data_IF_138292137977
#
_entry.id   IF_138292137977
#
_cell.length_a   1.000
_cell.length_b   1.000
_cell.length_c   1.000
_cell.angle_alpha   90.00
_cell.angle_beta   90.00
_cell.angle_gamma   90.00
#
_symmetry.space_group_name_H-M   'P 1'
#
loop_
_entity.id
_entity.type
_entity.pdbx_description
1 polymer ?
#
# COMPACT_ATOMS: atom_id res chain seq x y z
N UNK A 1 -21.07 27.03 12.84
CA UNK A 1 -20.05 26.21 13.18
C UNK A 1 -20.16 25.00 13.77
N UNK A 2 -20.64 23.97 12.89
CA UNK A 2 -20.97 22.44 13.46
C UNK A 2 -20.43 21.93 12.30
N UNK A 3 -20.03 22.53 10.82
CA UNK A 3 -19.60 21.47 9.85
C UNK A 3 -18.13 21.56 9.80
N UNK A 4 -17.25 22.91 10.29
CA UNK A 4 -16.09 23.00 10.38
C UNK A 4 -15.60 22.14 11.61
N UNK A 5 -16.49 21.18 12.55
CA UNK A 5 -15.89 20.50 13.55
C UNK A 5 -15.96 18.87 13.37
N UNK A 6 -17.07 18.58 11.92
CA UNK A 6 -16.78 17.10 11.39
C UNK A 6 -15.73 16.82 10.65
N UNK A 7 -15.01 17.94 9.95
CA UNK A 7 -14.13 17.45 9.35
C UNK A 7 -12.78 17.23 9.89
N UNK A 8 -12.19 18.55 11.03
CA UNK A 8 -11.71 18.26 12.03
C UNK A 8 -11.79 16.81 12.72
N UNK A 9 -12.72 16.81 13.42
CA UNK A 9 -12.85 15.32 13.98
C UNK A 9 -12.67 14.00 13.30
N UNK A 10 -12.94 13.81 11.94
CA UNK A 10 -12.49 13.13 10.98
C UNK A 10 -11.13 12.83 10.83
N UNK A 11 -10.66 13.99 10.10
CA UNK A 11 -8.95 13.81 10.57
C UNK A 11 -8.37 13.59 11.45
N UNK A 12 -8.98 13.69 12.32
CA UNK A 12 -7.68 13.57 13.81
C UNK A 12 -8.52 12.18 14.27
N UNK A 13 -9.05 11.34 13.78
CA UNK A 13 -9.89 10.59 14.14
C UNK A 13 -10.14 8.80 13.24
N UNK A 14 -9.16 9.20 11.80
CA UNK A 14 -9.33 8.43 10.39
C UNK A 14 -8.53 8.68 9.48
N UNK A 15 -7.56 7.55 9.05
CA UNK A 15 -6.29 8.18 8.01
C UNK A 15 -6.94 8.94 6.92
N UNK A 16 -6.23 9.65 6.54
CA UNK A 16 -6.19 10.54 5.20
C UNK A 16 -5.37 10.68 3.72
N UNK A 17 -5.47 11.19 2.83
CA UNK A 17 -4.77 11.54 2.01
C UNK A 17 -4.74 12.80 1.97
N UNK A 18 -3.80 13.62 1.74
CA UNK A 18 -3.04 14.93 2.28
C UNK A 18 -2.77 15.46 0.79
N UNK A 19 -3.29 16.54 -0.45
CA UNK A 19 -2.97 16.75 -0.76
C UNK A 19 -2.73 18.45 -1.28
N UNK A 20 -2.39 19.05 -2.25
CA UNK A 20 -1.57 20.35 -2.67
C UNK A 20 -2.85 20.40 -2.43
N UNK A 21 -4.54 20.38 -3.40
CA UNK A 21 -5.15 20.64 -3.70
C UNK A 21 -6.29 19.55 -3.89
N UNK A 22 -7.71 19.60 -3.85
CA UNK A 22 -8.30 18.77 -3.66
C UNK A 22 -8.28 17.66 -5.30
N UNK A 23 -8.26 16.20 -5.24
CA UNK A 23 -8.15 15.54 -6.03
C UNK A 23 -9.72 16.11 -7.06
N UNK A 24 -9.66 16.26 -8.73
CA UNK A 24 -10.41 15.94 -9.23
C UNK A 24 -10.94 14.67 -8.79
N UNK A 25 -12.61 14.96 -8.71
CA UNK A 25 -13.89 14.27 -8.30
C UNK A 25 -13.67 12.90 -9.42
N UNK A 26 -13.43 13.06 -10.33
CA UNK A 26 -13.08 12.01 -11.75
C UNK A 26 -12.29 11.28 -11.37
N UNK A 27 -11.52 12.39 -11.40
CA UNK A 27 -10.08 11.34 -11.15
C UNK A 27 -10.08 9.99 -10.44
N UNK A 28 -10.41 10.44 -8.78
CA UNK A 28 -10.58 9.43 -7.80
C UNK A 28 -11.58 8.48 -7.84
N UNK A 29 -12.68 9.15 -8.66
CA UNK A 29 -13.48 8.11 -9.49
C UNK A 29 -12.81 7.30 -9.95
N UNK A 30 -11.94 7.16 -11.03
CA UNK A 30 -11.61 6.45 -11.76
C UNK A 30 -10.54 5.52 -11.22
N UNK A 31 -10.25 6.23 -9.74
CA UNK A 31 -8.75 4.86 -9.20
C UNK A 31 -9.90 4.39 -8.67
N UNK A 32 -10.74 4.61 -8.13
CA UNK A 32 -11.42 3.52 -6.48
C UNK A 32 -12.18 2.52 -7.28
N UNK A 33 -12.65 2.91 -8.94
CA UNK A 33 -13.32 1.94 -9.57
C UNK A 33 -12.42 1.09 -10.11
N UNK A 34 -11.47 1.11 -10.13
CA UNK A 34 -10.20 -0.14 -10.58
C UNK A 34 -10.27 -1.34 -9.21
N UNK A 35 -10.48 -0.71 -7.92
CA UNK A 35 -10.46 -1.93 -7.12
C UNK A 35 -11.93 -1.61 -6.14
N UNK A 36 -13.00 -1.78 -6.87
CA UNK A 36 -14.26 -1.93 -6.51
C UNK A 36 -14.42 -3.28 -7.15
N UNK A 37 -14.13 -4.19 -5.95
CA UNK A 37 -15.28 -5.74 -6.85
C UNK A 37 -16.72 -6.01 -7.18
N UNK A 38 -17.09 -4.74 -6.37
CA UNK A 38 -18.55 -4.54 -6.86
C UNK A 38 -18.93 -3.04 -7.53
N UNK A 39 -19.91 -2.64 -8.29
CA UNK A 39 -20.19 -1.51 -8.96
C UNK A 39 -19.63 -0.38 -7.97
N UNK A 40 -19.12 0.49 -7.86
CA UNK A 40 -18.94 1.87 -6.94
C UNK A 40 -20.25 2.49 -6.69
N UNK A 41 -20.57 2.20 -5.13
CA UNK A 41 -22.14 3.21 -4.72
C UNK A 41 -21.45 4.55 -4.27
N UNK A 42 -22.60 5.12 -4.03
CA UNK A 42 -22.76 6.66 -3.93
C UNK A 42 -23.63 6.82 -3.03
N UNK A 43 -22.97 7.87 -1.64
CA UNK A 43 -24.05 8.02 -0.52
C UNK A 43 -23.94 9.64 -0.40
N UNK A 44 -24.66 10.70 -0.72
CA UNK A 44 -24.63 11.99 -0.33
C UNK A 44 -23.21 12.31 -1.06
N UNK A 45 -21.84 12.60 -0.83
CA UNK A 45 -21.00 13.11 -1.00
C UNK A 45 -19.77 12.00 -1.06
N UNK A 46 -20.14 10.79 -0.70
CA UNK A 46 -19.29 9.90 -0.74
C UNK A 46 -19.29 8.48 -1.50
N UNK A 47 -18.19 8.08 -2.12
CA UNK A 47 -17.77 7.09 -2.81
C UNK A 47 -18.18 5.94 -1.55
N UNK A 48 -18.68 4.71 -1.74
CA UNK A 48 -18.51 3.32 -0.90
C UNK A 48 -18.18 2.22 -1.67
N UNK A 49 -16.71 1.88 -1.46
CA UNK A 49 -15.95 0.83 -2.02
C UNK A 49 -16.47 -0.51 -1.21
N UNK A 50 -16.55 -1.23 -1.75
CA UNK A 50 -16.76 -2.54 -1.12
C UNK A 50 -18.27 -3.36 -0.95
N UNK A 51 -18.72 -4.22 -0.91
CA UNK A 51 -19.82 -5.09 -1.08
C UNK A 51 -20.52 -5.46 0.12
N UNK A 52 -19.32 -5.85 1.37
CA UNK A 52 -19.70 -6.46 2.67
C UNK A 52 -19.23 -5.46 3.97
N UNK A 53 -17.66 -5.09 3.39
CA UNK A 53 -17.28 -4.15 4.54
C UNK A 53 -17.02 -2.74 3.78
N UNK A 54 -18.24 -1.96 3.43
CA UNK A 54 -18.31 -0.43 3.05
C UNK A 54 -17.13 0.35 3.41
N UNK A 55 -16.03 0.86 2.96
CA UNK A 55 -15.48 2.03 2.80
C UNK A 55 -15.95 3.10 2.37
N UNK A 56 -16.08 4.30 3.05
CA UNK A 56 -16.85 5.55 2.60
C UNK A 56 -15.63 6.28 2.39
N UNK A 57 -15.04 6.66 1.26
CA UNK A 57 -13.92 7.75 0.55
C UNK A 57 -14.88 9.25 -0.12
N UNK A 58 -14.47 10.69 0.53
CA UNK A 58 -14.67 11.78 -0.01
C UNK A 58 -13.78 12.66 0.08
N UNK A 59 -13.28 13.57 -0.56
CA UNK A 59 -12.59 14.48 -1.21
C UNK A 59 -13.07 15.80 -0.23
N UNK A 60 -12.18 16.47 0.17
CA UNK A 60 -12.54 17.72 0.99
C UNK A 60 -11.59 18.91 0.49
N UNK A 61 -12.08 20.41 0.34
CA UNK A 61 -11.12 21.32 0.32
C UNK A 61 -10.95 21.72 2.26
N UNK A 62 -9.67 22.11 2.41
CA UNK A 62 -9.59 22.68 3.97
C UNK A 62 -9.38 24.26 3.80
N UNK A 63 -10.19 24.47 4.56
CA UNK A 63 -9.71 26.10 5.28
C UNK A 63 -8.26 26.25 6.14
N UNK A 64 -7.55 26.92 6.39
CA UNK A 64 -6.40 27.08 6.84
C UNK A 64 -6.64 26.85 8.28
N UNK A 65 -7.91 27.54 9.02
CA UNK A 65 -8.05 27.50 10.09
C UNK A 65 -8.76 25.88 11.08
N UNK A 66 -9.20 24.96 9.44
CA UNK A 66 -9.69 23.30 9.57
C UNK A 66 -8.18 23.29 9.83
N UNK A 67 -6.97 23.22 8.60
CA UNK A 67 -6.01 22.76 8.72
C UNK A 67 -5.05 22.71 10.19
N UNK A 68 -5.01 24.28 10.44
CA UNK A 68 -4.20 24.38 11.80
C UNK A 68 -4.58 23.34 12.90
N UNK A 69 -6.21 23.68 13.04
CA UNK A 69 -6.74 22.82 13.99
C UNK A 69 -6.73 21.17 14.07
N UNK A 70 -6.60 20.70 12.56
CA UNK A 70 -6.39 19.33 12.58
C UNK A 70 -5.01 18.73 12.58
N UNK A 71 -4.04 19.96 13.09
CA UNK A 71 -2.34 19.40 12.76
C UNK A 71 -1.87 19.45 11.33
N UNK A 72 -2.66 19.83 10.66
CA UNK A 72 -2.48 19.49 9.06
C UNK A 72 -1.35 20.43 8.41
N UNK A 73 -0.37 20.32 7.52
CA UNK A 73 0.20 21.26 7.06
C UNK A 73 -0.70 22.52 6.23
N UNK A 74 -0.50 23.35 6.02
CA UNK A 74 -1.25 24.44 5.78
C UNK A 74 -1.12 24.82 3.92
N UNK A 75 0.14 24.05 3.72
CA UNK A 75 0.28 23.88 2.03
C UNK A 75 -0.47 22.76 1.24
N UNK A 76 -0.88 22.00 2.52
CA UNK A 76 -1.98 20.92 1.63
C UNK A 76 -3.44 20.87 2.19
N UNK A 77 -3.80 21.34 1.17
CA UNK A 77 -5.56 22.00 1.38
C UNK A 77 -6.45 20.69 0.55
N UNK A 78 -6.31 20.11 0.31
CA UNK A 78 -6.97 18.58 -0.65
C UNK A 78 -6.63 17.59 0.82
N UNK A 79 -7.76 17.39 1.24
CA UNK A 79 -8.06 15.79 1.57
C UNK A 79 -8.77 14.78 1.44
N UNK A 80 -8.67 13.24 1.20
CA UNK A 80 -9.07 12.49 1.13
C UNK A 80 -9.35 12.03 2.17
N UNK A 81 -10.92 11.72 2.59
CA UNK A 81 -11.15 11.39 4.19
C UNK A 81 -11.43 10.07 3.96
N UNK A 82 -11.79 8.77 4.76
CA UNK A 82 -12.07 7.53 4.31
C UNK A 82 -12.62 7.24 5.64
N UNK A 83 -13.90 6.58 6.16
CA UNK A 83 -14.70 6.07 7.04
C UNK A 83 -15.15 5.27 6.56
N UNK A 84 -15.79 4.29 7.93
CA UNK A 84 -16.00 2.89 7.79
C UNK A 84 -15.02 1.34 7.26
N UNK A 85 -15.14 0.52 7.11
CA UNK A 85 -14.53 -0.84 6.21
C UNK A 85 -13.26 -1.52 7.92
N UNK A 86 -12.44 -2.13 7.49
CA UNK A 86 -11.92 -3.04 8.75
C UNK A 86 -10.83 -2.19 8.72
N UNK A 87 -9.47 -2.35 9.26
CA UNK A 87 -8.14 -1.64 9.29
C UNK A 87 -7.68 -1.64 7.80
N UNK A 88 -7.40 -2.65 7.18
CA UNK A 88 -6.80 -3.38 6.12
C UNK A 88 -7.44 -2.84 4.98
N UNK A 89 -8.25 -2.84 4.92
CA UNK A 89 -9.20 -1.94 3.77
C UNK A 89 -9.04 -0.51 3.76
N UNK A 90 -8.75 -0.07 4.99
CA UNK A 90 -9.00 1.19 4.66
C UNK A 90 -7.05 1.67 4.57
N UNK A 91 -6.88 0.89 5.28
CA UNK A 91 -4.71 1.52 4.92
C UNK A 91 -4.79 0.93 3.23
N UNK A 92 -5.42 -0.20 2.61
CA UNK A 92 -5.25 -0.22 1.20
C UNK A 92 -5.93 1.05 0.06
N UNK A 93 -6.89 1.04 0.92
CA UNK A 93 -7.70 2.62 -0.31
C UNK A 93 -6.99 3.61 0.13
N UNK A 94 -6.46 4.04 1.37
CA UNK A 94 -5.03 5.25 1.39
C UNK A 94 -4.60 5.30 0.79
N UNK A 95 -3.30 3.86 0.95
CA UNK A 95 -1.92 3.86 -0.39
C UNK A 95 -2.42 3.70 -1.20
N UNK A 96 -3.46 3.18 -1.75
CA UNK A 96 -3.71 3.42 -3.50
C UNK A 96 -4.26 4.93 -3.58
N UNK A 97 -4.93 5.56 -3.19
CA UNK A 97 -5.13 6.81 -3.25
C UNK A 97 -3.88 7.67 -3.40
N UNK A 98 -3.29 7.89 -2.20
CA UNK A 98 -2.13 8.70 -2.14
C UNK A 98 -0.71 8.44 -3.43
N UNK A 99 -0.60 7.44 -3.67
CA UNK A 99 0.65 6.70 -4.76
C UNK A 99 -0.64 7.17 -5.90
N UNK A 100 -1.67 7.10 -6.51
CA UNK A 100 -1.97 7.65 -7.98
C UNK A 100 -2.27 8.88 -8.33
N UNK A 101 -2.57 9.43 -7.28
CA UNK A 101 -3.15 11.10 -7.09
C UNK A 101 -1.63 11.66 -6.57
N UNK A 102 -1.21 11.52 -6.31
CA UNK A 102 -0.03 12.27 -5.76
C UNK A 102 -0.39 12.86 -4.06
N UNK A 103 -0.23 11.93 -3.13
CA UNK A 103 -1.03 13.02 -1.81
C UNK A 103 0.36 11.88 -0.33
N UNK A 104 0.39 12.71 0.59
CA UNK A 104 0.63 12.59 1.65
C UNK A 104 0.20 11.62 2.75
N UNK A 105 -0.12 10.50 3.39
CA UNK A 105 -0.68 9.68 4.59
C UNK A 105 -0.38 10.31 5.70
N UNK A 106 -2.09 10.64 6.07
CA UNK A 106 -2.25 11.59 7.79
C UNK A 106 -2.82 10.33 8.44
N UNK A 107 -3.04 10.38 10.17
CA UNK A 107 -1.86 10.39 10.42
C UNK A 107 -0.48 9.82 9.83
N UNK A 108 1.22 9.76 9.94
CA UNK A 108 2.03 9.10 9.17
C UNK A 108 1.98 8.02 9.62
N UNK A 109 1.48 7.26 10.58
CA UNK A 109 1.21 6.24 11.66
C UNK A 109 0.16 5.33 11.30
N UNK A 110 -0.21 6.11 10.42
CA UNK A 110 -1.46 4.92 9.37
C UNK A 110 -0.98 4.17 8.22
N UNK A 111 0.08 4.56 7.63
CA UNK A 111 0.42 3.57 7.36
C UNK A 111 0.65 2.37 7.63
N UNK A 112 0.86 0.93 6.80
CA UNK A 112 1.05 -0.35 7.03
C UNK A 112 2.73 -0.15 7.25
N UNK A 113 3.64 -0.59 8.63
CA UNK A 113 4.97 -0.27 8.30
C UNK A 113 5.53 -1.21 7.08
N UNK A 114 4.97 -1.92 6.88
CA UNK A 114 5.76 -2.98 5.73
C UNK A 114 4.93 -2.65 4.25
N UNK A 115 5.98 -2.82 3.40
CA UNK A 115 5.63 -2.84 1.88
C UNK A 115 5.54 -4.42 1.64
N UNK A 116 4.31 -5.23 1.53
CA UNK A 116 4.04 -6.33 1.14
C UNK A 116 3.52 -6.58 -0.45
N UNK A 117 4.39 -7.58 -0.69
CA UNK A 117 4.53 -7.99 -2.61
C UNK A 117 4.22 -9.36 -2.38
N UNK A 118 3.54 -9.66 -2.91
CA UNK A 118 2.89 -10.96 -3.13
C UNK A 118 3.37 -11.46 -4.71
N UNK A 119 4.24 -12.49 -5.04
CA UNK A 119 3.93 -13.61 -6.33
C UNK A 119 3.38 -14.64 -6.44
N UNK A 120 2.08 -14.77 -7.09
CA UNK A 120 0.97 -15.73 -7.22
C UNK A 120 1.25 -16.36 -8.53
N UNK A 121 1.25 -17.80 -7.98
CA UNK A 121 1.64 -18.73 -8.95
C UNK A 121 0.50 -19.60 -9.10
N UNK A 122 0.51 -20.06 -9.82
CA UNK A 122 -0.81 -21.45 -10.31
C UNK A 122 -0.11 -22.65 -9.94
N UNK A 123 -0.55 -23.36 -9.37
CA UNK A 123 -0.48 -24.99 -9.10
C UNK A 123 0.70 -25.79 -10.44
N UNK A 124 -0.03 -25.24 -11.01
CA UNK A 124 0.38 -26.13 -12.83
C UNK A 124 1.75 -25.24 -12.96
N UNK A 125 2.33 -24.59 -12.69
CA UNK A 125 3.42 -23.24 -13.08
C UNK A 125 4.59 -22.89 -12.06
N UNK A 126 4.16 -23.68 -10.46
CA UNK A 126 4.70 -22.88 -9.44
C UNK A 126 5.98 -24.03 -9.49
N UNK A 127 7.28 -23.13 -8.71
CA UNK A 127 8.55 -23.45 -8.44
C UNK A 127 8.93 -24.11 -6.38
N UNK A 128 9.55 -24.93 -6.38
CA UNK A 128 9.64 -25.11 -5.25
C UNK A 128 10.20 -23.77 -4.59
N UNK A 129 10.64 -24.20 -3.39
CA UNK A 129 11.19 -22.58 -2.51
C UNK A 129 12.79 -23.00 -2.82
N UNK A 130 13.12 -23.65 -2.92
CA UNK A 130 14.96 -23.94 -3.56
C UNK A 130 14.90 -22.99 -5.05
N UNK A 131 13.97 -23.23 -5.68
CA UNK A 131 14.15 -22.54 -6.83
C UNK A 131 13.55 -20.97 -6.72
N UNK A 132 12.65 -20.84 -6.18
CA UNK A 132 12.61 -19.52 -5.61
C UNK A 132 13.30 -18.35 -5.16
N UNK A 133 14.28 -19.43 -3.78
CA UNK A 133 15.10 -19.05 -3.72
C UNK A 133 16.33 -18.75 -4.84
N UNK A 134 16.41 -19.28 -6.01
CA UNK A 134 18.17 -19.17 -6.56
C UNK A 134 17.39 -18.15 -7.73
N UNK A 135 15.72 -17.92 -7.79
CA UNK A 135 15.45 -16.83 -8.58
C UNK A 135 16.09 -15.61 -7.88
N UNK A 136 15.50 -15.22 -6.72
CA UNK A 136 15.60 -14.18 -5.70
C UNK A 136 17.15 -13.72 -5.70
N UNK A 137 18.11 -14.93 -5.72
CA UNK A 137 19.46 -14.05 -5.15
C UNK A 137 20.28 -13.05 -6.03
N UNK A 138 20.10 -12.86 -7.58
CA UNK A 138 20.45 -12.01 -8.00
C UNK A 138 19.85 -10.72 -7.41
N UNK A 139 18.97 -10.49 -6.78
CA UNK A 139 18.20 -9.41 -6.05
C UNK A 139 18.56 -9.27 -4.99
N UNK A 140 18.44 -10.16 -3.72
CA UNK A 140 17.92 -9.99 -2.67
C UNK A 140 19.36 -10.55 -1.97
N UNK A 141 20.49 -11.43 -2.59
CA UNK A 141 21.52 -12.01 -2.19
C UNK A 141 20.99 -13.49 -2.01
N UNK A 142 21.98 -14.10 -1.06
CA UNK A 142 21.85 -15.61 -0.26
C UNK A 142 20.84 -15.59 0.73
N UNK A 143 20.13 -16.54 0.47
CA UNK A 143 19.34 -17.17 1.32
C UNK A 143 19.38 -18.50 1.96
N UNK A 144 18.82 -18.80 2.94
CA UNK A 144 19.12 -20.10 3.57
C UNK A 144 17.34 -20.32 3.37
N UNK A 145 17.38 -21.82 2.98
CA UNK A 145 15.92 -21.90 2.69
C UNK A 145 15.60 -22.88 4.25
N UNK A 146 14.66 -22.50 4.63
CA UNK A 146 14.50 -23.14 6.20
C UNK A 146 13.20 -23.82 5.65
N UNK A 147 13.01 -25.14 5.73
CA UNK A 147 11.56 -26.12 5.45
C UNK A 147 10.99 -26.58 6.38
N UNK A 148 9.61 -25.51 6.60
CA UNK A 148 8.46 -25.94 7.43
C UNK A 148 7.15 -26.62 6.29
N UNK A 149 7.45 -27.49 5.86
CA UNK A 149 6.79 -28.57 5.13
C UNK A 149 5.27 -28.92 5.93
N UNK A 150 5.56 -28.92 7.16
CA UNK A 150 4.26 -29.14 8.06
C UNK A 150 3.08 -28.36 7.80
N UNK A 151 3.41 -26.86 7.91
CA UNK A 151 2.56 -25.60 8.15
C UNK A 151 2.35 -25.32 6.98
N UNK A 152 3.38 -26.19 5.99
CA UNK A 152 3.07 -25.70 4.30
C UNK A 152 3.51 -24.24 4.01
N UNK A 153 4.32 -23.65 5.16
CA UNK A 153 5.40 -22.87 4.44
C UNK A 153 6.88 -22.96 4.54
N UNK A 154 7.78 -22.13 3.82
CA UNK A 154 8.95 -22.29 3.84
C UNK A 154 9.98 -20.79 3.77
N UNK A 155 10.55 -20.54 4.87
CA UNK A 155 11.26 -18.84 5.00
C UNK A 155 12.52 -19.30 4.40
N UNK A 156 12.83 -18.18 3.49
CA UNK A 156 13.76 -17.55 2.82
C UNK A 156 14.63 -16.63 3.70
N UNK A 157 15.26 -17.55 4.88
CA UNK A 157 16.40 -16.27 5.69
C UNK A 157 17.45 -16.16 5.21
N UNK A 158 17.35 -14.55 5.10
CA UNK A 158 18.37 -13.92 4.75
C UNK A 158 19.49 -14.22 6.24
N UNK A 159 21.09 -13.79 5.92
CA UNK A 159 22.56 -13.50 6.80
C UNK A 159 21.44 -12.04 7.63
N UNK A 160 22.02 -11.92 8.56
CA UNK A 160 21.62 -10.68 9.97
C UNK A 160 21.90 -9.51 8.86
N UNK A 161 21.10 -8.68 9.21
CA UNK A 161 20.57 -7.39 8.86
C UNK A 161 20.19 -6.99 7.44
N UNK A 162 19.70 -8.13 6.80
CA UNK A 162 18.33 -8.05 5.52
C UNK A 162 17.23 -7.01 5.93
N UNK A 163 16.96 -6.23 5.05
CA UNK A 163 15.42 -5.57 5.41
C UNK A 163 14.38 -6.43 4.71
N UNK A 164 14.74 -7.52 3.82
CA UNK A 164 13.72 -8.03 3.14
C UNK A 164 13.58 -9.41 3.71
N UNK A 165 11.78 -10.03 4.53
CA UNK A 165 11.66 -10.62 4.91
C UNK A 165 11.15 -11.42 3.55
N UNK A 166 11.21 -12.83 3.38
CA UNK A 166 10.91 -13.49 2.19
C UNK A 166 10.19 -14.87 2.75
N UNK A 167 8.87 -15.37 2.42
CA UNK A 167 8.35 -16.27 2.55
C UNK A 167 7.92 -17.36 1.31
N UNK A 168 7.81 -18.47 1.21
CA UNK A 168 7.05 -19.14 0.42
C UNK A 168 5.99 -19.80 0.88
N UNK A 169 4.83 -19.97 0.49
CA UNK A 169 3.37 -20.82 1.18
C UNK A 169 3.66 -21.84 -0.32
N UNK A 170 3.85 -22.69 0.04
CA UNK A 170 3.38 -23.62 -0.24
C UNK A 170 2.09 -24.60 -0.19
N UNK A 171 1.03 -24.36 -1.05
CA UNK A 171 -0.57 -24.94 -0.42
C UNK A 171 -0.48 -26.44 -0.07
N UNK A 172 -1.06 -26.77 1.02
CA UNK A 172 -1.21 -27.77 1.49
C UNK A 172 -2.80 -28.12 1.06
N UNK A 173 -3.34 -26.95 0.75
CA UNK A 173 -5.20 -26.69 0.93
C UNK A 173 -5.39 -25.98 -0.57
N UNK A 174 -4.61 -24.62 -0.73
CA UNK A 174 -4.98 -23.81 -1.62
C UNK A 174 -4.51 -24.04 -2.76
N UNK A 175 -4.64 -23.76 -4.31
CA UNK A 175 -4.29 -23.91 -5.81
C UNK A 175 -3.51 -22.95 -6.19
N UNK A 176 -2.85 -22.12 -5.46
CA UNK A 176 -1.75 -21.47 -5.79
C UNK A 176 -0.37 -21.44 -4.63
N UNK A 177 1.05 -21.57 -5.21
CA UNK A 177 2.27 -21.44 -4.74
C UNK A 177 2.20 -19.22 -4.68
N UNK A 178 2.48 -19.47 -3.21
CA UNK A 178 2.71 -17.75 -3.25
C UNK A 178 4.30 -17.38 -2.44
N UNK A 179 4.98 -16.83 -3.20
CA UNK A 179 6.21 -16.26 -2.97
C UNK A 179 5.78 -14.60 -2.64
N UNK A 180 6.16 -14.82 -0.73
CA UNK A 180 5.58 -13.44 -0.31
C UNK A 180 6.96 -12.55 0.21
N UNK A 181 6.79 -11.42 -0.02
CA UNK A 181 7.80 -10.20 0.02
C UNK A 181 8.13 -9.09 0.46
N UNK A 182 8.33 -8.88 1.85
CA UNK A 182 7.98 -7.98 3.14
C UNK A 182 9.45 -7.18 3.52
N UNK A 183 8.87 -5.79 3.26
CA UNK A 183 10.42 -5.21 3.62
C UNK A 183 9.66 -4.32 4.58
N UNK A 184 9.82 -3.61 5.60
CA UNK A 184 9.92 -2.78 6.52
C UNK A 184 10.55 -1.56 6.33
N UNK A 185 9.60 -0.54 5.82
CA UNK A 185 9.75 0.68 4.91
C UNK A 185 9.66 1.85 5.93
N UNK A 186 11.27 2.99 6.49
CA UNK A 186 11.14 3.28 7.89
C UNK A 186 11.53 4.68 6.72
N UNK A 187 11.82 4.86 5.78
CA UNK A 187 12.60 6.32 5.31
C UNK A 187 13.31 6.28 4.14
N UNK A 188 13.65 6.93 3.30
CA UNK A 188 14.47 7.02 2.31
C UNK A 188 15.57 6.15 1.91
N UNK A 189 16.83 5.71 2.93
CA UNK A 189 17.47 4.93 3.03
C UNK A 189 16.83 3.59 2.65
N UNK A 190 15.97 3.10 2.61
CA UNK A 190 15.46 2.02 2.29
C UNK A 190 14.81 1.71 0.76
N UNK A 191 14.96 2.77 -0.19
CA UNK A 191 14.79 3.00 -1.54
C UNK A 191 15.34 1.51 -1.78
N UNK A 192 16.57 1.63 -1.88
CA UNK A 192 17.44 0.15 -2.79
C UNK A 192 16.54 -1.22 -2.87
N UNK A 193 16.28 -1.05 -1.49
CA UNK A 193 15.57 -2.27 -0.51
C UNK A 193 14.25 -2.77 -1.18
N UNK A 194 13.39 -1.37 -1.34
CA UNK A 194 12.52 -1.13 -2.46
C UNK A 194 12.68 -1.71 -3.83
N UNK A 195 13.69 -1.13 -4.32
CA UNK A 195 13.80 -1.22 -5.73
C UNK A 195 13.97 -3.01 -6.07
N UNK A 196 15.71 -3.72 -5.34
CA UNK A 196 15.33 -5.02 -5.13
C UNK A 196 14.35 -5.59 -5.11
N UNK A 197 13.97 -5.48 -3.90
CA UNK A 197 11.99 -6.45 -3.95
C UNK A 197 10.95 -6.41 -5.21
N UNK A 198 10.90 -5.37 -5.67
CA UNK A 198 10.20 -5.15 -6.85
C UNK A 198 11.05 -6.04 -8.13
N UNK A 199 12.40 -6.22 -8.43
CA UNK A 199 13.10 -6.39 -9.21
C UNK A 199 12.81 -8.10 -8.65
N UNK A 200 13.15 -8.79 -7.91
CA UNK A 200 12.98 -9.93 -7.41
C UNK A 200 11.45 -10.63 -7.54
N UNK A 201 10.42 -10.10 -7.46
CA UNK A 201 8.96 -9.99 -7.47
C UNK A 201 8.94 -9.94 -9.03
N UNK A 202 9.23 -9.51 -10.10
CA UNK A 202 9.11 -9.30 -11.52
C UNK A 202 10.20 -10.39 -12.08
N UNK A 203 11.22 -10.99 -11.43
CA UNK A 203 11.93 -11.67 -11.98
C UNK A 203 11.42 -13.42 -11.63
N UNK A 204 10.57 -13.83 -10.96
CA UNK A 204 9.57 -14.92 -10.18
C UNK A 204 8.42 -14.90 -11.26
N UNK A 205 7.89 -13.47 -11.41
CA UNK A 205 6.87 -13.75 -12.33
C UNK A 205 7.19 -13.87 -13.78
N UNK A 206 8.46 -13.46 -14.20
CA UNK A 206 8.94 -13.84 -15.80
C UNK A 206 9.19 -15.15 -15.93
N UNK A 207 9.42 -15.74 -14.84
CA UNK A 207 10.31 -17.04 -15.04
C UNK A 207 8.64 -18.10 -15.12
N UNK A 208 7.86 -17.66 -13.98
CA UNK A 208 6.83 -18.55 -13.95
C UNK A 208 5.64 -18.38 -14.70
N UNK A 209 5.28 -17.13 -15.22
CA UNK A 209 3.81 -16.49 -15.51
C UNK A 209 3.24 -16.20 -14.58
N UNK A 210 3.78 -15.94 -13.14
CA UNK A 210 3.15 -15.54 -12.52
C UNK A 210 2.44 -14.30 -12.22
N UNK A 211 1.77 -14.11 -11.45
CA UNK A 211 0.85 -12.43 -11.37
C UNK A 211 1.28 -12.04 -10.10
N UNK A 212 2.25 -10.71 -10.24
CA UNK A 212 2.79 -9.91 -8.95
C UNK A 212 1.46 -9.07 -8.44
N UNK A 213 1.25 -8.92 -7.55
CA UNK A 213 0.12 -8.24 -6.29
C UNK A 213 1.05 -7.76 -5.41
N UNK A 214 0.78 -6.33 -5.56
CA UNK A 214 1.43 -5.20 -4.12
C UNK A 214 0.42 -5.33 -3.57
N UNK A 215 0.66 -5.42 -1.88
CA UNK A 215 -0.91 -5.41 -1.05
C UNK A 215 -0.65 -3.91 -0.38
N UNK A 216 0.83 -2.95 -0.50
CA UNK A 216 0.91 -1.91 0.34
C UNK A 216 1.49 -1.57 -1.48
N UNK A 217 0.73 -0.67 -1.95
CA UNK A 217 1.24 0.01 -2.98
C UNK A 217 2.11 1.49 -2.71
N UNK A 218 3.10 1.16 -3.01
CA UNK A 218 4.69 1.92 -3.03
C UNK A 218 3.86 3.81 -3.15
N UNK A 219 4.03 4.51 -2.12
CA UNK A 219 4.59 6.00 -2.49
C UNK A 219 5.15 6.24 -3.70
N UNK A 220 4.66 6.24 -4.90
CA UNK A 220 6.17 6.05 -6.28
C UNK A 220 7.23 6.81 -6.12
N UNK A 221 7.08 8.28 -5.20
CA UNK A 221 8.48 8.72 -4.50
C UNK A 221 8.49 8.68 -3.17
N UNK A 222 9.45 8.78 -2.47
CA UNK A 222 10.01 8.56 -0.98
C UNK A 222 9.75 10.11 -0.62
N UNK A 223 10.11 11.48 -1.29
CA UNK A 223 9.44 12.26 -1.29
C UNK A 223 8.11 12.85 -1.19
N UNK A 224 7.41 12.19 -1.39
CA UNK A 224 6.25 12.28 -0.77
C UNK A 224 5.11 11.82 0.01
N UNK A 225 6.32 10.72 0.89
CA UNK A 225 5.99 10.56 2.49
C UNK A 225 6.43 11.76 3.62
N UNK A 226 6.92 13.13 2.93
CA UNK A 226 7.29 14.00 3.98
C UNK A 226 8.06 15.02 3.63
N UNK A 227 7.47 16.72 3.61
CA UNK A 227 8.04 17.59 2.79
C UNK A 227 9.15 18.33 2.79
N UNK A 228 9.56 18.97 1.27
CA UNK A 228 10.68 19.84 1.56
C UNK A 228 10.30 21.01 0.53
N UNK A 229 11.06 21.98 1.49
CA UNK A 229 10.77 23.47 0.84
C UNK A 229 10.97 23.63 -0.72
N UNK A 230 11.64 22.54 -1.69
CA UNK A 230 11.37 23.08 -2.60
C UNK A 230 10.82 22.98 -3.83
N UNK A 231 9.61 22.44 -3.23
CA UNK A 231 8.17 22.53 -4.13
C UNK A 231 7.13 22.85 -4.34
N UNK A 232 7.38 24.50 -3.36
CA UNK A 232 6.40 25.53 -3.10
C UNK A 232 6.74 26.04 -4.50
N UNK A 233 5.73 26.63 -5.38
CA UNK A 233 5.84 27.66 -6.83
C UNK A 233 5.90 28.74 -6.18
N UNK A 234 6.77 29.20 -6.46
CA UNK A 234 7.28 30.91 -6.03
C UNK A 234 6.07 31.57 -6.53
#
# INVERSE_FOLDING_TARGET
MWFLDRTIRQLRSSPAVLTHRPPDPAALEAVLRRYAEAPLGRSGDWFVVGARDEVKVRWVELTPEQASAAGVPADRRGAIVLSGGDRTLRSFIVNTVAGRLGGAVHPPAAIDDYLDVEVRMRKSGGVGCDEAARMIRPFLGERIVEHDHSDGVCRLVATAGDPVEVTYNWPVADPEHIVDLELDVRGPADLPAVEALYRAASAIAEATGATVVCKDFLVTRLEDLIPSADRLPG
#
